data_IF_721336889618
#
_entry.id   IF_721336889618
#
_cell.length_a   1.000
_cell.length_b   1.000
_cell.length_c   1.000
_cell.angle_alpha   90.00
_cell.angle_beta   90.00
_cell.angle_gamma   90.00
#
_symmetry.space_group_name_H-M   'P 1'
#
loop_
_entity.id
_entity.type
_entity.pdbx_description
1 polymer ?
#
# COMPACT_ATOMS: atom_id res chain seq x y z
N UNK A 1 -31.92 75.01 -32.53
CA UNK A 1 -32.78 74.65 -33.76
C UNK A 1 -32.93 73.52 -33.79
N UNK A 2 -33.85 72.47 -33.36
CA UNK A 2 -34.83 71.44 -34.71
C UNK A 2 -33.78 70.38 -34.46
N UNK A 3 -34.21 69.34 -34.21
CA UNK A 3 -36.27 68.53 -34.04
C UNK A 3 -36.19 67.09 -33.44
N UNK A 4 -37.19 67.02 -32.58
CA UNK A 4 -37.89 65.83 -32.64
C UNK A 4 -37.42 64.15 -33.57
N UNK A 5 -37.50 63.12 -32.86
CA UNK A 5 -38.10 62.22 -33.64
C UNK A 5 -38.54 60.92 -32.57
N UNK A 6 -39.95 61.41 -31.89
CA UNK A 6 -40.20 60.47 -31.25
C UNK A 6 -40.77 59.18 -32.03
N UNK A 7 -40.69 58.39 -31.77
CA UNK A 7 -42.02 56.80 -32.52
C UNK A 7 -41.93 55.81 -30.75
N UNK A 8 -43.14 55.75 -30.50
CA UNK A 8 -43.90 54.84 -29.83
C UNK A 8 -43.87 53.30 -30.12
N UNK A 9 -43.58 52.50 -29.60
CA UNK A 9 -44.05 51.01 -29.10
C UNK A 9 -43.97 50.36 -28.41
N UNK A 10 -45.28 50.07 -27.71
CA UNK A 10 -46.15 48.89 -26.71
C UNK A 10 -45.58 48.37 -25.61
N UNK A 11 -46.42 49.32 -24.68
CA UNK A 11 -46.28 48.00 -23.33
C UNK A 11 -46.66 46.91 -23.64
N UNK A 12 -46.45 45.90 -23.07
CA UNK A 12 -46.77 44.64 -22.64
C UNK A 12 -46.55 44.58 -21.18
N UNK A 13 -47.49 44.53 -20.56
CA UNK A 13 -47.35 44.20 -19.36
C UNK A 13 -47.41 42.60 -19.41
N UNK A 14 -46.69 41.95 -18.89
CA UNK A 14 -46.12 40.69 -18.31
C UNK A 14 -46.22 40.98 -16.93
N UNK A 15 -47.88 40.29 -16.61
CA UNK A 15 -48.66 40.22 -15.00
C UNK A 15 -47.79 38.69 -14.72
N UNK A 16 -46.46 39.32 -14.51
CA UNK A 16 -45.86 38.56 -12.90
C UNK A 16 -47.03 37.64 -11.75
N UNK A 17 -47.02 36.45 -11.52
CA UNK A 17 -47.88 36.05 -10.51
C UNK A 17 -47.55 36.45 -9.69
N UNK A 18 -48.05 36.98 -8.26
CA UNK A 18 -47.94 37.48 -7.10
C UNK A 18 -46.66 36.24 -6.57
N UNK A 19 -45.89 37.24 -5.78
CA UNK A 19 -44.73 36.82 -4.94
C UNK A 19 -45.42 36.24 -3.46
N UNK A 20 -46.02 35.19 -3.56
CA UNK A 20 -46.63 34.44 -2.85
C UNK A 20 -45.17 34.59 -1.51
N UNK A 21 -45.69 34.84 -0.50
CA UNK A 21 -44.23 35.05 1.04
C UNK A 21 -44.15 34.13 0.96
N UNK A 22 -42.83 33.50 0.81
CA UNK A 22 -41.69 32.51 1.05
C UNK A 22 -41.13 33.62 1.88
N UNK A 23 -41.70 32.90 3.51
CA UNK A 23 -41.30 33.54 4.97
C UNK A 23 -39.47 32.80 4.79
N UNK A 24 -38.29 33.10 4.35
CA UNK A 24 -37.30 32.28 4.80
C UNK A 24 -37.02 32.70 6.05
N UNK A 25 -37.26 31.60 6.66
CA UNK A 25 -36.86 31.13 7.89
C UNK A 25 -35.72 31.35 8.19
N UNK A 26 -34.52 32.54 7.94
CA UNK A 26 -33.04 32.82 7.98
C UNK A 26 -32.59 31.85 9.13
N UNK A 27 -33.08 31.56 9.95
CA UNK A 27 -32.82 31.08 11.59
C UNK A 27 -32.47 29.50 11.07
N UNK A 28 -33.81 28.67 10.64
CA UNK A 28 -33.89 27.06 10.09
C UNK A 28 -32.66 27.32 9.30
N UNK A 29 -32.56 27.79 8.36
CA UNK A 29 -31.34 27.59 6.65
C UNK A 29 -30.17 28.01 7.78
N UNK A 30 -29.75 29.17 8.53
CA UNK A 30 -28.35 29.07 9.44
C UNK A 30 -28.42 27.77 10.02
N UNK A 31 -29.56 27.63 11.07
CA UNK A 31 -29.12 26.03 11.78
C UNK A 31 -28.59 24.83 10.85
N UNK A 32 -29.73 24.52 9.74
CA UNK A 32 -29.15 23.80 8.82
C UNK A 32 -27.65 23.51 8.15
N UNK A 33 -27.25 24.78 7.83
CA UNK A 33 -26.15 25.10 7.55
C UNK A 33 -24.98 25.24 8.54
N UNK A 34 -25.63 25.38 10.03
CA UNK A 34 -24.68 25.40 10.94
C UNK A 34 -24.38 23.84 11.28
N UNK A 35 -25.44 22.94 11.29
CA UNK A 35 -25.28 21.35 11.32
C UNK A 35 -24.93 20.81 9.72
N UNK A 36 -24.99 21.16 8.91
CA UNK A 36 -23.78 20.47 7.57
C UNK A 36 -22.34 21.22 7.68
N UNK A 37 -22.23 22.43 8.35
CA UNK A 37 -20.79 22.83 8.89
C UNK A 37 -20.48 21.72 9.99
N UNK A 38 -21.21 21.30 10.96
CA UNK A 38 -21.14 20.75 11.87
C UNK A 38 -20.18 19.17 11.90
N UNK A 39 -21.42 18.89 11.20
CA UNK A 39 -21.23 17.31 10.51
C UNK A 39 -19.31 17.81 9.56
N UNK A 40 -18.19 16.88 10.23
CA UNK A 40 -17.16 17.07 9.55
C UNK A 40 -17.11 16.35 8.11
N UNK A 41 -16.29 17.38 7.34
CA UNK A 41 -16.22 16.80 5.94
C UNK A 41 -15.89 15.34 5.27
N UNK A 42 -16.22 14.30 6.32
CA UNK A 42 -15.63 12.85 6.43
C UNK A 42 -17.54 13.05 6.73
N UNK A 43 -18.57 13.36 7.15
CA UNK A 43 -20.11 13.07 7.58
C UNK A 43 -20.74 12.52 6.44
N UNK A 44 -20.38 12.63 5.09
CA UNK A 44 -21.60 12.20 3.97
C UNK A 44 -20.69 11.50 2.84
N UNK A 45 -20.32 10.32 3.58
CA UNK A 45 -19.96 9.59 2.11
C UNK A 45 -20.61 7.96 2.67
N UNK A 46 -21.85 8.17 2.75
CA UNK A 46 -22.56 7.13 2.58
C UNK A 46 -22.74 6.02 1.70
N UNK A 47 -22.40 6.53 0.32
CA UNK A 47 -22.56 5.59 -1.16
C UNK A 47 -21.14 5.96 -1.59
N UNK A 48 -19.77 4.53 -2.17
CA UNK A 48 -18.96 4.96 -2.76
C UNK A 48 -19.31 5.15 -4.16
N UNK A 49 -18.49 6.21 -5.02
CA UNK A 49 -18.99 6.48 -5.95
C UNK A 49 -19.99 7.49 -6.41
N UNK A 50 -20.93 8.34 -5.46
CA UNK A 50 -21.82 9.50 -5.49
C UNK A 50 -21.01 10.88 -6.05
N UNK A 51 -19.86 10.79 -5.70
CA UNK A 51 -19.09 11.67 -6.31
C UNK A 51 -17.91 11.69 -7.43
N UNK A 52 -17.89 11.68 -8.66
CA UNK A 52 -16.79 11.94 -9.28
C UNK A 52 -15.40 12.12 -9.44
N UNK A 53 -15.66 13.69 -8.58
CA UNK A 53 -14.60 14.50 -8.67
C UNK A 53 -13.90 14.16 -7.24
N UNK A 54 -14.39 13.05 -6.18
CA UNK A 54 -13.91 12.14 -5.17
C UNK A 54 -13.48 10.92 -5.60
N UNK A 55 -13.85 10.18 -6.19
CA UNK A 55 -13.60 8.82 -7.33
C UNK A 55 -11.73 9.34 -8.22
N UNK A 56 -11.88 10.68 -8.35
CA UNK A 56 -10.90 10.97 -9.46
C UNK A 56 -9.55 11.29 -7.92
N UNK A 57 -10.02 11.61 -7.26
CA UNK A 57 -8.71 11.59 -6.17
C UNK A 57 -7.98 10.56 -5.78
N UNK A 58 -8.88 9.05 -6.08
CA UNK A 58 -8.26 8.04 -5.26
C UNK A 58 -7.94 7.63 -6.57
N UNK A 59 -7.99 7.95 -7.75
CA UNK A 59 -7.28 7.42 -8.82
C UNK A 59 -5.82 7.82 -8.90
N UNK A 60 -4.50 7.26 -9.22
CA UNK A 60 -3.26 7.65 -8.98
C UNK A 60 -2.52 7.38 -10.58
N UNK A 61 -2.32 8.14 -11.11
CA UNK A 61 -1.34 8.03 -12.88
C UNK A 61 -0.31 8.24 -12.31
N UNK A 62 0.77 6.61 -12.19
CA UNK A 62 2.25 6.65 -12.39
C UNK A 62 2.68 7.47 -13.49
N UNK A 63 4.13 8.02 -13.35
CA UNK A 63 4.68 8.28 -14.68
C UNK A 63 4.72 7.02 -15.68
N UNK A 64 4.86 5.90 -15.48
CA UNK A 64 5.02 4.17 -16.14
C UNK A 64 3.67 4.48 -16.63
N UNK A 65 2.64 5.11 -16.79
CA UNK A 65 1.49 5.05 -17.38
C UNK A 65 0.07 4.10 -16.36
N UNK A 66 0.58 3.81 -15.49
CA UNK A 66 -0.29 2.96 -14.50
C UNK A 66 -1.22 3.79 -13.67
N UNK A 67 -2.15 3.70 -13.56
CA UNK A 67 -3.31 3.94 -12.40
C UNK A 67 -3.24 2.76 -11.69
N UNK A 68 -3.08 3.32 -10.24
CA UNK A 68 -3.44 2.54 -8.93
C UNK A 68 -4.54 3.66 -8.62
N UNK A 69 -5.42 2.45 -7.94
CA UNK A 69 -6.53 3.01 -7.22
C UNK A 69 -6.11 2.84 -5.55
N UNK A 70 -6.41 4.17 -4.65
CA UNK A 70 -5.94 3.98 -3.42
C UNK A 70 -7.05 3.30 -2.95
N UNK A 71 -8.04 3.24 -2.93
CA UNK A 71 -9.16 2.17 -2.15
C UNK A 71 -9.25 0.69 -2.57
N UNK A 72 -8.63 0.13 -3.69
CA UNK A 72 -8.25 -1.28 -3.79
C UNK A 72 -7.35 -1.17 -3.24
N UNK A 73 -5.61 -0.91 -3.17
CA UNK A 73 -4.45 -0.87 -2.24
C UNK A 73 -5.10 -0.66 -0.87
N UNK A 74 -5.95 -0.12 -0.22
CA UNK A 74 -6.14 0.09 1.49
C UNK A 74 -7.25 -1.55 1.50
N UNK A 75 -8.04 -1.95 0.81
CA UNK A 75 -8.70 -2.82 0.83
C UNK A 75 -7.36 -4.49 0.98
N UNK A 76 -6.79 -4.63 0.26
CA UNK A 76 -5.77 -5.02 0.24
C UNK A 76 -4.65 -5.45 1.40
N UNK A 77 -4.13 -4.18 1.86
CA UNK A 77 -3.69 -3.55 2.87
C UNK A 77 -4.34 -4.59 3.93
N UNK A 78 -6.01 -3.96 4.48
CA UNK A 78 -6.95 -4.55 5.35
C UNK A 78 -6.71 -6.23 5.20
N UNK A 79 -6.41 -6.74 4.07
CA UNK A 79 -6.79 -8.23 3.79
C UNK A 79 -5.73 -8.70 4.49
N UNK A 80 -4.68 -8.51 4.62
CA UNK A 80 -3.06 -9.03 4.75
C UNK A 80 -2.51 -8.50 6.11
N UNK A 81 -2.92 -7.13 6.56
CA UNK A 81 -2.45 -6.52 8.03
C UNK A 81 -3.53 -6.77 8.53
N UNK A 82 -3.48 -7.50 10.13
CA UNK A 82 -3.71 -7.35 11.26
C UNK A 82 -4.29 -6.12 12.02
N UNK A 83 -5.54 -5.76 11.98
CA UNK A 83 -5.63 -5.00 13.22
C UNK A 83 -5.12 -5.06 15.04
N UNK A 84 -4.66 -6.27 15.29
CA UNK A 84 -4.01 -6.31 16.79
C UNK A 84 -2.92 -7.08 16.45
N UNK A 85 -1.74 -6.91 17.13
CA UNK A 85 -0.73 -7.96 17.55
C UNK A 85 -0.88 -8.97 17.44
N UNK A 86 -0.71 -10.46 16.86
CA UNK A 86 -0.64 -11.54 17.17
C UNK A 86 0.19 -12.01 18.45
N UNK A 87 0.11 -13.31 19.07
CA UNK A 87 1.23 -13.74 19.43
C UNK A 87 2.35 -14.65 18.76
N UNK A 88 3.38 -14.28 19.22
CA UNK A 88 5.08 -14.98 18.68
C UNK A 88 4.69 -16.54 18.41
N UNK A 89 4.68 -16.89 17.60
CA UNK A 89 4.72 -18.40 17.25
C UNK A 89 6.03 -18.53 16.31
N UNK A 90 6.95 -18.78 16.41
CA UNK A 90 8.15 -18.79 15.20
C UNK A 90 7.53 -19.66 14.21
N UNK A 91 7.44 -19.28 12.78
CA UNK A 91 6.81 -19.48 11.30
C UNK A 91 7.58 -20.07 10.54
N UNK A 92 9.19 -19.40 10.99
CA UNK A 92 10.26 -19.67 9.66
C UNK A 92 11.05 -20.86 10.25
N UNK A 93 10.88 -21.91 9.68
CA UNK A 93 11.87 -22.89 9.53
C UNK A 93 13.30 -22.88 9.66
N UNK A 94 13.50 -23.83 10.29
CA UNK A 94 15.38 -23.60 10.50
C UNK A 94 16.13 -24.06 9.27
N UNK A 95 15.17 -24.42 8.75
CA UNK A 95 16.08 -24.84 7.38
C UNK A 95 16.23 -23.94 6.45
N UNK A 96 15.35 -23.16 6.40
CA UNK A 96 15.84 -21.78 5.69
C UNK A 96 16.77 -21.23 5.24
N UNK A 97 17.26 -21.18 7.22
CA UNK A 97 18.23 -20.11 7.55
C UNK A 97 19.51 -21.45 7.42
N UNK A 98 19.61 -22.35 6.99
CA UNK A 98 20.70 -23.51 7.03
C UNK A 98 20.88 -23.35 5.56
N UNK A 99 19.94 -23.45 4.36
CA UNK A 99 20.11 -22.56 3.27
C UNK A 99 20.88 -21.45 2.75
N UNK A 100 20.62 -20.24 3.02
CA UNK A 100 21.22 -19.39 3.36
C UNK A 100 22.35 -18.99 3.69
N UNK A 101 23.20 -19.90 4.96
CA UNK A 101 24.47 -20.24 5.24
C UNK A 101 25.07 -20.73 4.37
N UNK A 102 24.86 -22.08 4.13
CA UNK A 102 25.17 -22.81 2.82
C UNK A 102 25.75 -21.90 1.12
N UNK A 103 24.43 -21.53 1.11
CA UNK A 103 24.58 -20.71 -0.41
C UNK A 103 25.65 -19.37 -0.11
N UNK A 104 25.26 -18.63 0.97
CA UNK A 104 26.60 -17.32 1.66
C UNK A 104 28.41 -18.20 2.01
N UNK A 105 28.67 -19.60 1.52
CA UNK A 105 29.77 -20.32 2.14
C UNK A 105 29.91 -19.95 3.80
N UNK A 106 28.76 -19.75 4.59
CA UNK A 106 28.89 -19.59 5.67
C UNK A 106 28.98 -20.42 6.84
N UNK A 107 29.85 -20.54 8.00
CA UNK A 107 29.89 -21.49 8.82
C UNK A 107 28.48 -21.50 9.53
N UNK A 108 28.42 -23.14 9.49
CA UNK A 108 26.70 -23.40 9.94
C UNK A 108 27.35 -23.98 10.93
N UNK A 109 26.40 -23.35 12.28
CA UNK A 109 26.19 -23.80 13.89
C UNK A 109 25.54 -25.39 13.50
N UNK A 110 26.66 -26.19 14.43
CA UNK A 110 26.10 -27.12 14.81
C UNK A 110 24.47 -27.32 15.83
N UNK A 111 23.50 -27.75 15.42
CA UNK A 111 22.25 -27.64 16.06
C UNK A 111 21.83 -25.98 15.65
N UNK A 112 20.94 -25.62 16.49
CA UNK A 112 19.75 -24.45 16.35
C UNK A 112 20.92 -23.33 16.16
N UNK A 113 19.91 -22.17 14.73
CA UNK A 113 20.93 -21.61 14.27
C UNK A 113 20.17 -20.25 15.13
N UNK A 114 20.93 -19.33 16.08
CA UNK A 114 20.72 -18.79 17.26
C UNK A 114 20.65 -17.44 16.82
N UNK A 115 22.27 -17.26 16.33
CA UNK A 115 22.79 -16.25 15.86
C UNK A 115 22.77 -16.14 14.64
N UNK A 116 22.24 -15.02 13.94
CA UNK A 116 22.29 -14.50 12.40
C UNK A 116 22.93 -13.45 11.97
N UNK A 117 24.04 -13.12 11.14
CA UNK A 117 24.38 -11.32 10.41
C UNK A 117 23.28 -10.53 10.29
N UNK A 118 23.28 -9.89 10.31
CA UNK A 118 22.46 -8.50 10.45
C UNK A 118 21.34 -8.26 8.66
N UNK A 119 22.30 -9.21 7.99
CA UNK A 119 22.80 -8.76 6.47
C UNK A 119 20.95 -9.96 6.34
N UNK A 120 20.49 -10.85 6.89
CA UNK A 120 19.92 -12.46 6.67
C UNK A 120 18.62 -11.42 6.89
N UNK A 121 18.31 -10.29 8.05
CA UNK A 121 17.21 -9.79 8.04
C UNK A 121 17.17 -8.58 6.50
N UNK A 122 17.74 -8.24 6.15
CA UNK A 122 17.46 -7.79 4.75
C UNK A 122 16.76 -8.57 3.66
N UNK A 123 17.88 -9.88 3.49
CA UNK A 123 17.72 -10.95 2.52
C UNK A 123 16.20 -11.21 3.06
N UNK A 124 15.56 -11.70 4.10
CA UNK A 124 14.43 -11.86 4.59
C UNK A 124 13.21 -10.93 4.01
N UNK A 125 13.40 -9.60 3.92
CA UNK A 125 12.60 -8.46 3.09
C UNK A 125 12.62 -8.55 1.84
N UNK A 126 14.05 -8.54 1.20
CA UNK A 126 13.94 -8.73 -0.25
C UNK A 126 13.22 -10.08 -0.72
N UNK A 127 13.67 -11.33 0.07
CA UNK A 127 12.98 -12.25 -0.50
C UNK A 127 11.57 -12.67 -0.38
N UNK A 128 11.36 -12.26 1.09
CA UNK A 128 9.31 -12.81 1.46
C UNK A 128 9.04 -11.76 1.37
N UNK A 129 9.45 -10.70 2.11
CA UNK A 129 8.23 -9.29 2.24
C UNK A 129 7.90 -8.75 1.07
N UNK A 130 9.16 -8.24 0.35
CA UNK A 130 9.18 -7.59 -1.43
C UNK A 130 7.94 -8.40 -2.35
N UNK A 131 7.52 -9.83 -2.16
CA UNK A 131 6.76 -10.15 -2.68
C UNK A 131 5.14 -9.92 -2.66
N UNK A 132 4.95 -9.59 -1.22
CA UNK A 132 3.76 -9.14 -0.91
C UNK A 132 3.74 -7.74 -1.82
N UNK A 133 2.09 -6.57 -1.73
CA UNK A 133 2.27 -5.73 -2.63
C UNK A 133 2.71 -4.52 -1.78
N UNK A 134 3.81 -3.88 -3.02
CA UNK A 134 4.55 -2.76 -2.52
C UNK A 134 4.49 -2.21 -0.85
N UNK A 135 2.66 -1.83 -0.55
CA UNK A 135 2.48 -0.58 0.18
C UNK A 135 2.46 -2.00 1.46
N UNK A 136 2.71 -2.77 1.71
CA UNK A 136 2.48 -3.62 2.73
C UNK A 136 3.83 -3.58 3.53
N UNK A 137 4.60 -3.66 2.97
CA UNK A 137 6.36 -3.60 4.01
C UNK A 137 6.22 -2.55 4.44
N UNK A 138 6.11 -1.01 3.57
CA UNK A 138 6.18 0.19 4.52
C UNK A 138 5.22 0.66 5.45
N UNK A 139 3.95 -0.27 5.57
CA UNK A 139 3.04 0.11 6.60
C UNK A 139 3.24 -1.22 7.50
N UNK A 140 3.95 -1.88 7.49
CA UNK A 140 4.59 -2.44 8.42
C UNK A 140 5.56 -2.54 9.10
N UNK A 141 6.34 -1.14 8.32
CA UNK A 141 7.54 -0.58 8.93
C UNK A 141 6.71 0.69 10.19
N UNK A 142 5.79 1.30 9.36
CA UNK A 142 5.15 2.29 9.95
C UNK A 142 4.27 1.47 11.67
N UNK A 143 3.74 0.04 11.37
CA UNK A 143 3.41 -0.16 12.63
C UNK A 143 4.09 -0.51 13.64
N UNK A 144 5.64 -1.14 13.23
CA UNK A 144 6.68 -1.76 14.50
C UNK A 144 7.96 -0.97 13.79
N UNK A 145 7.42 0.42 14.62
CA UNK A 145 8.75 1.33 14.54
C UNK A 145 10.15 0.67 15.23
N UNK A 146 11.08 1.18 15.35
CA UNK A 146 12.72 0.94 15.44
C UNK A 146 12.61 1.80 16.67
N UNK A 147 12.86 0.64 18.02
CA UNK A 147 13.35 1.12 19.11
C UNK A 147 15.09 2.17 19.29
N UNK A 148 15.44 1.35 18.44
CA UNK A 148 16.76 1.40 18.69
C UNK A 148 17.46 1.28 16.89
N UNK A 149 18.80 1.59 16.63
CA UNK A 149 18.94 1.33 15.61
C UNK A 149 19.34 -0.21 15.20
N UNK A 150 18.40 -0.64 13.88
CA UNK A 150 18.51 -2.00 13.41
C UNK A 150 17.61 -2.80 14.85
N UNK A 151 17.10 -2.41 16.02
CA UNK A 151 16.05 -3.02 16.88
C UNK A 151 14.73 -2.61 16.79
N UNK A 152 13.68 -3.23 16.75
CA UNK A 152 12.43 -3.33 16.69
C UNK A 152 11.69 -4.46 17.65
N UNK A 153 10.85 -3.91 18.76
CA UNK A 153 10.03 -4.11 19.60
C UNK A 153 9.59 -5.67 19.26
N UNK A 154 8.78 -5.92 18.03
CA UNK A 154 8.38 -6.97 17.18
C UNK A 154 8.40 -7.43 16.31
N UNK A 155 8.05 -8.76 15.82
CA UNK A 155 9.18 -9.43 14.37
C UNK A 155 7.35 -8.75 13.78
N UNK A 156 7.96 -8.62 12.14
CA UNK A 156 6.76 -8.08 11.16
C UNK A 156 6.19 -9.07 10.71
N UNK A 157 5.68 -10.51 11.11
CA UNK A 157 5.21 -11.40 10.37
C UNK A 157 3.39 -11.32 11.71
N UNK A 158 4.27 -10.96 13.37
CA UNK A 158 2.59 -10.20 14.30
C UNK A 158 2.00 -9.71 13.95
N UNK A 159 2.35 -8.71 12.86
CA UNK A 159 1.61 -7.96 12.14
C UNK A 159 0.49 -8.03 11.21
N UNK A 160 0.91 -9.28 10.61
CA UNK A 160 0.40 -9.93 9.34
C UNK A 160 -1.35 -10.42 9.62
N UNK A 161 -2.52 -10.01 9.24
CA UNK A 161 -3.55 -11.21 9.31
C UNK A 161 -2.91 -12.95 9.20
N UNK A 162 -3.99 -13.50 9.22
CA UNK A 162 -4.27 -14.80 8.85
C UNK A 162 -3.72 -15.21 7.63
N UNK A 163 -4.73 -14.73 6.75
CA UNK A 163 -3.90 -14.76 5.68
C UNK A 163 -2.95 -14.12 5.04
N UNK A 164 -2.19 -13.41 5.31
CA UNK A 164 -1.31 -13.03 5.11
C UNK A 164 0.41 -13.98 5.97
N UNK A 165 -0.39 -14.38 6.85
CA UNK A 165 0.86 -15.45 7.91
C UNK A 165 0.80 -17.12 6.82
N UNK A 166 -0.68 -17.77 6.24
CA UNK A 166 -0.86 -18.02 5.13
C UNK A 166 0.65 -18.12 4.28
N UNK A 167 -0.06 -17.02 3.14
CA UNK A 167 1.05 -16.33 2.31
C UNK A 167 2.59 -16.38 2.57
N UNK A 168 3.22 -15.64 4.21
CA UNK A 168 4.38 -15.80 4.39
C UNK A 168 4.79 -17.19 4.57
N UNK A 169 4.21 -17.98 4.71
CA UNK A 169 4.96 -19.73 5.20
C UNK A 169 4.94 -20.03 3.61
N UNK A 170 4.02 -19.58 2.85
CA UNK A 170 4.03 -20.40 1.44
C UNK A 170 5.19 -19.46 0.85
N UNK A 171 5.70 -18.73 0.97
CA UNK A 171 6.63 -17.60 0.09
C UNK A 171 7.94 -18.71 0.86
N UNK A 172 7.99 -18.53 2.10
CA UNK A 172 9.23 -19.68 2.85
C UNK A 172 9.28 -20.80 2.28
N UNK A 173 8.34 -21.54 2.21
CA UNK A 173 8.24 -22.68 0.94
C UNK A 173 9.03 -22.62 -0.07
N UNK A 174 8.80 -22.09 -1.02
CA UNK A 174 8.90 -21.32 -2.26
C UNK A 174 10.67 -21.06 -2.48
N UNK A 175 10.97 -20.09 -0.87
CA UNK A 175 12.29 -19.34 -1.52
C UNK A 175 13.42 -20.90 -1.37
N UNK A 176 12.63 -21.63 -0.27
CA UNK A 176 13.15 -23.38 0.48
C UNK A 176 13.48 -23.85 -0.83
N UNK A 177 12.50 -24.30 -1.28
CA UNK A 177 12.98 -24.82 -3.21
C UNK A 177 13.87 -24.31 -4.04
N UNK A 178 13.95 -23.29 -4.20
CA UNK A 178 14.65 -22.74 -5.32
C UNK A 178 16.10 -22.50 -4.26
N UNK A 179 15.98 -22.61 -3.24
CA UNK A 179 17.56 -22.25 -2.39
C UNK A 179 18.07 -23.47 -2.59
N UNK A 180 17.20 -24.79 -2.91
CA UNK A 180 17.90 -26.46 -2.56
C UNK A 180 18.18 -26.60 -4.13
N UNK A 181 17.56 -26.11 -5.50
CA UNK A 181 18.58 -25.90 -6.66
C UNK A 181 19.43 -25.40 -6.85
N UNK A 182 19.83 -24.44 -6.32
CA UNK A 182 20.87 -23.87 -6.33
C UNK A 182 22.25 -24.17 -5.23
N UNK A 183 23.39 -23.88 -6.27
CA UNK A 183 24.82 -24.10 -5.31
C UNK A 183 25.15 -22.78 -4.88
N UNK A 184 25.29 -21.74 -5.27
CA UNK A 184 25.77 -20.03 -4.73
C UNK A 184 24.44 -19.07 -4.46
N UNK A 185 24.53 -18.13 -3.45
CA UNK A 185 24.10 -17.25 -3.36
C UNK A 185 23.08 -16.55 -4.46
N UNK A 186 24.45 -15.93 -5.22
CA UNK A 186 23.90 -15.41 -6.07
C UNK A 186 23.21 -15.67 -7.37
N UNK A 187 23.38 -16.85 -7.45
CA UNK A 187 22.69 -17.27 -9.05
C UNK A 187 21.33 -17.94 -8.28
N UNK A 188 20.98 -18.46 -7.06
CA UNK A 188 19.86 -18.30 -6.35
C UNK A 188 18.56 -17.00 -6.19
N UNK A 189 19.28 -15.51 -5.97
CA UNK A 189 18.76 -14.37 -5.93
C UNK A 189 18.05 -14.15 -7.67
N UNK A 190 19.14 -14.49 -8.31
CA UNK A 190 18.54 -14.16 -10.15
C UNK A 190 17.43 -15.31 -10.54
N UNK A 191 17.22 -16.53 -10.04
CA UNK A 191 16.48 -17.41 -10.31
C UNK A 191 15.38 -17.09 -9.66
N UNK A 192 15.21 -16.79 -8.37
CA UNK A 192 13.73 -16.35 -7.26
C UNK A 192 13.90 -14.85 -7.98
N UNK A 193 14.29 -14.11 -8.41
CA UNK A 193 14.02 -12.64 -8.89
C UNK A 193 13.20 -13.23 -10.37
N UNK A 194 13.41 -13.68 -11.57
CA UNK A 194 12.94 -14.25 -12.35
C UNK A 194 11.76 -14.88 -12.31
N UNK A 195 11.87 -15.62 -11.23
CA UNK A 195 10.48 -16.54 -11.12
C UNK A 195 9.47 -15.80 -9.85
N UNK A 196 9.70 -14.76 -9.61
CA UNK A 196 8.68 -14.30 -8.72
C UNK A 196 8.75 -13.23 -8.90
N UNK A 197 9.00 -11.87 -10.07
CA UNK A 197 8.86 -10.77 -9.88
C UNK A 197 9.71 -10.03 -8.79
N UNK A 198 10.35 -9.90 -8.17
CA UNK A 198 10.88 -9.39 -6.94
C UNK A 198 12.39 -8.18 -7.31
N UNK A 199 12.11 -7.46 -7.24
CA UNK A 199 14.06 -6.84 -7.66
C UNK A 199 14.90 -7.20 -6.68
N UNK A 200 15.97 -7.68 -7.61
CA UNK A 200 17.41 -7.94 -7.62
C UNK A 200 18.30 -6.66 -8.18
N UNK A 201 19.43 -6.34 -7.15
CA UNK A 201 20.77 -5.56 -8.08
C UNK A 201 21.38 -6.79 -8.34
N UNK A 202 21.29 -6.66 -9.67
CA UNK A 202 22.51 -7.50 -10.33
C UNK A 202 23.77 -6.81 -9.99
N UNK A 203 25.10 -7.98 -9.67
CA UNK A 203 26.50 -7.04 -9.51
C UNK A 203 27.05 -8.10 -11.15
N UNK A 204 27.44 -6.67 -11.84
CA UNK A 204 28.06 -6.56 -12.85
C UNK A 204 29.46 -7.61 -12.92
N UNK A 205 30.06 -7.65 -11.95
CA UNK A 205 31.50 -8.30 -11.65
C UNK A 205 31.03 -10.03 -12.15
N UNK A 206 30.50 -10.33 -10.50
CA UNK A 206 29.62 -11.74 -10.62
C UNK A 206 29.40 -12.21 -11.60
N UNK A 207 28.64 -11.22 -12.60
CA UNK A 207 28.14 -11.71 -14.16
C UNK A 207 29.14 -12.09 -15.29
N UNK A 208 30.17 -11.06 -15.20
CA UNK A 208 31.70 -11.51 -15.97
C UNK A 208 31.96 -12.77 -15.59
N UNK A 209 32.12 -12.87 -13.98
CA UNK A 209 33.02 -14.22 -13.90
C UNK A 209 31.49 -15.46 -14.37
N UNK A 210 30.57 -15.16 -14.33
CA UNK A 210 29.82 -16.51 -14.91
C UNK A 210 29.74 -16.55 -16.38
N UNK A 211 29.53 -15.84 -16.85
CA UNK A 211 29.85 -15.30 -18.43
C UNK A 211 31.05 -16.54 -19.11
N UNK A 212 32.19 -15.99 -18.02
CA UNK A 212 33.51 -16.47 -18.56
C UNK A 212 33.53 -17.89 -18.32
N UNK A 213 32.89 -18.93 -17.16
CA UNK A 213 33.04 -20.05 -17.08
C UNK A 213 32.09 -20.89 -18.20
#
# INVERSE_FOLDING_TARGET
>A
MRNDKEQDIDLVVHNVPNQDNVVIDKKADERQLKLKLLQSPEAKIQERFSDKNLDRRNEIELLSGKVINLDEEREVLQKIIANALKDYSPRVPQEYYRHIFRLNNWVIPEGKIREKPSIVGRFTNEIIYDRYNKSVLPELKRLNPYIKLGMRNFKHFQWLSEDGQSLFDGYIQDAISVMKECSDWYGFRIKHSEKFGVTFQLNWEKEKERATK
#
